data_IF_547366231082
#
_entry.id   IF_547366231082
#
_cell.length_a   1.000
_cell.length_b   1.000
_cell.length_c   1.000
_cell.angle_alpha   90.00
_cell.angle_beta   90.00
_cell.angle_gamma   90.00
#
_symmetry.space_group_name_H-M   'P 1'
#
loop_
_entity.id
_entity.type
_entity.pdbx_description
1 polymer ?
#
# COMPACT_ATOMS: atom_id res chain seq x y z
N UNK A 1 -29.30 57.78 1.28
CA UNK A 1 -28.97 56.47 0.67
C UNK A 1 -27.88 55.59 -0.14
N UNK A 2 -27.45 56.70 -0.54
CA UNK A 2 -26.27 55.92 -1.76
C UNK A 2 -24.88 55.41 -1.46
N UNK A 3 -24.74 55.97 -0.43
CA UNK A 3 -23.74 55.19 0.08
C UNK A 3 -23.46 53.48 0.42
N UNK A 4 -24.38 53.02 1.26
CA UNK A 4 -24.17 52.08 1.76
C UNK A 4 -24.05 50.64 0.44
N UNK A 5 -25.03 50.95 -0.81
CA UNK A 5 -25.20 50.31 -2.09
C UNK A 5 -23.75 49.46 -2.96
N UNK A 6 -22.72 50.89 -2.63
CA UNK A 6 -21.37 50.58 -3.13
C UNK A 6 -20.67 49.80 -2.01
N UNK A 7 -20.96 50.22 -1.31
CA UNK A 7 -19.96 49.47 0.00
C UNK A 7 -20.43 47.95 -0.39
N UNK A 8 -21.98 47.19 -0.11
CA UNK A 8 -22.15 46.16 -0.69
C UNK A 8 -22.03 45.30 -1.74
N UNK A 9 -21.60 46.15 -2.89
CA UNK A 9 -21.08 45.42 -4.19
C UNK A 9 -19.50 45.34 -3.54
N UNK A 10 -19.00 46.19 -3.03
CA UNK A 10 -17.30 46.48 -3.10
C UNK A 10 -17.03 45.09 -2.23
N UNK A 11 -17.79 44.43 -0.71
CA UNK A 11 -17.47 44.00 -0.23
C UNK A 11 -17.96 42.37 -0.88
N UNK A 12 -19.23 42.37 -1.68
CA UNK A 12 -19.27 41.14 -2.48
C UNK A 12 -18.47 40.56 -3.65
N UNK A 13 -17.53 41.70 -4.30
CA UNK A 13 -16.28 41.29 -5.09
C UNK A 13 -15.59 41.13 -4.40
N UNK A 14 -14.66 40.90 -3.36
CA UNK A 14 -13.66 41.21 -2.03
C UNK A 14 -14.29 39.69 -1.88
N UNK A 15 -15.25 39.04 -1.55
CA UNK A 15 -15.32 38.03 -1.28
C UNK A 15 -15.69 37.12 -2.52
N UNK A 16 -15.82 37.66 -3.53
CA UNK A 16 -16.00 37.01 -4.64
C UNK A 16 -14.72 36.47 -5.21
N UNK A 17 -13.12 37.32 -4.92
CA UNK A 17 -12.00 37.53 -5.25
C UNK A 17 -11.75 36.23 -4.46
N UNK A 18 -12.04 36.81 -2.99
CA UNK A 18 -11.32 35.56 -2.03
C UNK A 18 -12.01 33.63 -2.02
N UNK A 19 -12.88 33.76 -2.79
CA UNK A 19 -13.77 32.45 -2.96
C UNK A 19 -12.88 31.74 -4.22
N UNK A 20 -12.94 32.83 -5.25
CA UNK A 20 -12.37 32.37 -6.55
C UNK A 20 -10.78 31.56 -6.42
N UNK A 21 -10.05 32.61 -5.71
CA UNK A 21 -8.98 32.32 -5.28
C UNK A 21 -8.91 31.15 -4.65
N UNK A 22 -9.79 30.57 -3.32
CA UNK A 22 -9.63 29.95 -2.40
C UNK A 22 -10.66 28.29 -3.34
N UNK A 23 -10.80 28.40 -4.53
CA UNK A 23 -11.08 27.69 -4.98
C UNK A 23 -10.03 26.88 -6.03
N UNK A 24 -9.61 27.68 -6.24
CA UNK A 24 -7.99 27.43 -7.22
C UNK A 24 -6.87 26.86 -6.46
N UNK A 25 -6.65 27.68 -4.90
CA UNK A 25 -5.37 27.15 -4.31
C UNK A 25 -5.78 26.03 -3.58
N UNK A 26 -7.15 25.61 -3.06
CA UNK A 26 -8.00 24.27 -2.28
C UNK A 26 -7.55 23.36 -2.92
N UNK A 27 -6.61 23.15 -4.06
CA UNK A 27 -6.78 21.83 -4.70
C UNK A 27 -4.70 21.64 -4.64
N UNK A 28 -4.26 20.33 -4.66
CA UNK A 28 -3.32 19.97 -4.42
C UNK A 28 -2.90 19.14 -5.64
N UNK A 29 -2.02 19.49 -6.98
CA UNK A 29 -2.41 18.74 -8.03
C UNK A 29 -0.99 18.04 -8.68
N UNK A 30 -0.40 16.37 -8.40
CA UNK A 30 0.22 16.11 -9.02
C UNK A 30 0.99 15.82 -10.16
N UNK A 31 1.98 16.23 -10.95
CA UNK A 31 2.05 15.89 -12.21
C UNK A 31 2.30 14.69 -12.81
N UNK A 32 1.97 14.46 -14.20
CA UNK A 32 1.81 13.18 -14.75
C UNK A 32 3.58 12.82 -14.28
N UNK A 33 3.84 11.45 -13.78
CA UNK A 33 5.38 10.79 -13.78
C UNK A 33 5.37 9.92 -14.71
N UNK A 34 6.40 10.18 -15.24
CA UNK A 34 7.25 9.27 -16.63
C UNK A 34 8.05 8.27 -16.19
N UNK A 35 7.74 7.24 -15.63
CA UNK A 35 8.86 6.33 -14.84
C UNK A 35 9.57 5.45 -15.30
N UNK A 36 10.99 5.09 -14.84
CA UNK A 36 11.76 3.96 -15.35
C UNK A 36 12.41 3.48 -14.24
N UNK A 37 11.99 2.19 -13.83
CA UNK A 37 12.63 1.23 -13.09
C UNK A 37 13.67 0.32 -13.67
N UNK A 38 14.84 1.02 -13.10
CA UNK A 38 16.00 -0.11 -13.31
C UNK A 38 16.88 -1.16 -12.06
N UNK A 39 17.14 -1.58 -12.31
CA UNK A 39 18.12 -2.62 -11.57
C UNK A 39 19.54 -1.91 -11.13
N UNK A 40 19.81 -1.91 -10.31
CA UNK A 40 21.19 -1.03 -9.50
C UNK A 40 22.31 -1.60 -9.89
N UNK A 41 22.40 -2.94 -10.25
CA UNK A 41 23.34 -3.72 -10.16
C UNK A 41 23.74 -3.67 -11.80
N UNK A 42 22.92 -4.12 -12.62
CA UNK A 42 23.06 -5.19 -13.60
C UNK A 42 22.13 -3.59 -14.36
N UNK A 43 21.86 -2.46 -14.40
CA UNK A 43 21.22 -2.12 -15.04
C UNK A 43 20.29 -2.14 -16.06
N UNK A 44 19.68 -2.95 -15.89
CA UNK A 44 18.39 -3.44 -16.78
C UNK A 44 17.20 -3.27 -16.65
N UNK A 45 15.75 -3.14 -17.60
CA UNK A 45 14.79 -2.51 -16.82
C UNK A 45 14.33 -3.49 -16.24
N UNK A 46 13.46 -3.36 -14.94
CA UNK A 46 12.58 -4.37 -14.24
C UNK A 46 11.19 -4.41 -14.85
N UNK A 47 10.60 -5.49 -15.45
CA UNK A 47 9.24 -5.87 -15.69
C UNK A 47 8.55 -6.00 -14.10
N UNK A 48 7.25 -5.38 -14.67
CA UNK A 48 6.29 -6.45 -12.81
C UNK A 48 7.03 -5.29 -11.68
N UNK A 49 7.43 -4.53 -11.48
CA UNK A 49 8.16 -4.16 -10.22
C UNK A 49 6.32 -3.39 -10.10
N UNK A 50 5.86 -3.59 -8.57
CA UNK A 50 5.07 -2.64 -8.50
C UNK A 50 5.34 -1.45 -8.04
N UNK A 51 4.74 -0.47 -8.29
CA UNK A 51 4.94 0.99 -8.12
C UNK A 51 3.45 1.34 -7.35
N UNK A 52 4.16 2.27 -6.56
CA UNK A 52 2.93 2.83 -5.48
C UNK A 52 3.64 4.12 -4.87
N UNK A 53 2.32 5.05 -5.15
CA UNK A 53 2.92 6.87 -5.49
C UNK A 53 2.15 7.15 -3.96
N UNK A 54 2.44 7.82 -2.73
CA UNK A 54 1.54 8.49 -1.83
C UNK A 54 2.08 9.87 -1.82
N UNK A 55 0.93 10.91 -1.13
CA UNK A 55 1.83 12.08 -0.96
C UNK A 55 1.55 12.32 0.62
N UNK A 56 2.40 13.07 1.02
CA UNK A 56 2.76 13.46 2.38
C UNK A 56 1.79 14.50 2.57
N UNK A 57 0.57 14.65 3.38
CA UNK A 57 0.26 15.72 3.48
C UNK A 57 0.55 15.58 5.04
N UNK A 58 1.05 17.08 5.77
CA UNK A 58 0.87 17.36 7.32
C UNK A 58 -0.20 18.24 7.56
N UNK A 59 -0.88 17.78 8.76
CA UNK A 59 -2.33 18.34 9.24
C UNK A 59 -2.13 18.79 10.20
N UNK A 60 -1.67 20.18 10.95
CA UNK A 60 -1.81 20.49 12.14
C UNK A 60 -3.45 20.79 12.82
N UNK A 61 -2.99 20.00 14.45
CA UNK A 61 -4.04 19.62 15.02
C UNK A 61 -3.99 20.07 16.44
N UNK A 62 -4.78 20.00 17.51
CA UNK A 62 -5.08 20.67 18.67
C UNK A 62 -3.99 19.54 19.95
N UNK A 63 -3.53 18.11 18.53
CA UNK A 63 -3.12 17.08 19.59
C UNK A 63 -1.78 16.74 18.99
N UNK A 64 -1.62 18.27 17.89
CA UNK A 64 0.01 17.57 17.36
C UNK A 64 0.04 17.33 15.56
N UNK A 65 0.78 17.45 15.15
CA UNK A 65 0.89 17.25 13.55
C UNK A 65 0.66 16.02 13.22
N UNK A 66 -0.37 15.49 12.81
CA UNK A 66 -1.00 14.32 11.97
C UNK A 66 -0.55 14.50 10.61
N UNK A 67 0.07 12.78 10.11
CA UNK A 67 0.50 12.51 9.10
C UNK A 67 -0.84 12.33 7.74
N UNK A 68 -0.81 12.48 7.01
CA UNK A 68 -1.59 11.03 6.01
C UNK A 68 -0.93 11.31 4.60
N UNK A 69 -1.38 10.26 4.47
CA UNK A 69 -0.61 9.63 3.17
C UNK A 69 -1.39 9.04 2.03
N UNK A 70 -1.93 10.32 1.44
CA UNK A 70 -3.03 9.48 0.41
C UNK A 70 -2.37 8.80 -0.75
N UNK A 71 -2.67 7.82 -1.46
CA UNK A 71 -2.23 7.22 -2.51
C UNK A 71 -2.77 8.17 -4.28
N UNK A 72 -1.47 8.21 -4.55
CA UNK A 72 -1.93 8.86 -5.91
C UNK A 72 -1.97 8.26 -7.14
N UNK A 73 -1.17 7.04 -6.64
CA UNK A 73 -1.01 6.03 -7.98
C UNK A 73 -2.05 5.63 -8.20
N UNK A 74 -2.54 4.95 -9.58
CA UNK A 74 -3.41 3.88 -9.64
C UNK A 74 -2.97 2.80 -9.08
N UNK A 75 -4.58 2.04 -8.56
CA UNK A 75 -4.08 0.46 -8.16
C UNK A 75 -3.72 0.13 -9.25
N UNK A 76 -2.92 -1.40 -8.70
CA UNK A 76 -2.60 -2.16 -9.59
C UNK A 76 -1.33 -1.66 -10.49
N UNK A 77 -0.89 -0.52 -10.30
CA UNK A 77 0.25 0.28 -11.29
C UNK A 77 1.54 -0.69 -11.03
N UNK A 78 2.03 -1.21 -12.15
CA UNK A 78 2.90 -2.16 -12.53
C UNK A 78 4.18 -1.27 -13.78
N UNK A 79 5.13 -1.59 -14.05
CA UNK A 79 6.38 -1.29 -14.78
C UNK A 79 5.77 -2.57 -15.51
N UNK A 80 5.95 -2.28 -17.31
CA UNK A 80 5.50 -3.03 -18.61
C UNK A 80 7.19 -3.35 -18.39
N UNK A 81 7.45 -4.79 -19.86
CA UNK A 81 9.08 -5.13 -20.26
C UNK A 81 9.78 -4.04 -20.36
N UNK A 82 9.82 -2.84 -20.02
CA UNK A 82 11.02 -2.12 -20.68
C UNK A 82 11.56 -1.28 -19.20
N UNK A 83 10.50 -1.88 -18.01
CA UNK A 83 10.48 -1.24 -16.76
C UNK A 83 9.97 0.41 -16.39
N UNK A 84 8.82 0.36 -17.96
CA UNK A 84 8.45 1.95 -17.72
C UNK A 84 6.66 1.77 -16.99
N UNK A 85 6.60 2.96 -16.41
CA UNK A 85 5.34 3.15 -15.96
C UNK A 85 4.84 4.43 -16.11
N UNK A 86 3.42 4.74 -15.89
CA UNK A 86 2.71 6.17 -15.80
C UNK A 86 2.16 6.37 -14.63
N UNK A 87 2.40 7.36 -13.94
CA UNK A 87 1.26 7.57 -12.88
C UNK A 87 0.65 8.97 -13.52
N UNK A 88 -0.70 8.95 -14.33
CA UNK A 88 -1.50 10.33 -14.39
C UNK A 88 -1.68 10.92 -12.93
N UNK A 89 -2.10 12.65 -13.95
CA UNK A 89 -2.12 13.40 -12.82
C UNK A 89 -3.30 13.58 -11.90
N UNK A 90 -3.60 13.47 -10.57
CA UNK A 90 -4.23 13.44 -9.45
C UNK A 90 -4.86 14.76 -8.75
N UNK A 91 -5.83 15.16 -8.87
CA UNK A 91 -5.97 16.35 -7.86
C UNK A 91 -6.37 15.64 -6.12
N UNK A 92 -6.26 16.47 -5.18
CA UNK A 92 -6.73 16.13 -3.96
C UNK A 92 -6.97 17.92 -3.49
N UNK A 93 -8.35 17.34 -3.21
CA UNK A 93 -8.80 18.55 -2.42
C UNK A 93 -8.44 18.54 -0.82
N UNK A 94 -7.72 19.87 -0.76
CA UNK A 94 -7.89 20.01 1.02
C UNK A 94 -9.63 20.57 1.32
N UNK A 95 -9.51 20.21 2.91
CA UNK A 95 -10.44 20.10 3.40
C UNK A 95 -10.56 21.83 3.98
N UNK A 96 -12.05 22.07 3.82
CA UNK A 96 -12.46 23.67 4.29
C UNK A 96 -11.84 23.54 5.51
N UNK A 97 -11.55 25.12 5.72
CA UNK A 97 -11.29 25.91 7.03
C UNK A 97 -12.44 25.11 7.86
N UNK A 98 -12.61 25.26 9.11
CA UNK A 98 -10.93 25.40 10.40
C UNK A 98 -10.39 23.89 10.06
N UNK A 99 -11.31 22.96 9.38
CA UNK A 99 -10.71 21.44 9.37
C UNK A 99 -9.43 21.43 8.71
N UNK A 100 -9.58 22.60 7.32
CA UNK A 100 -8.05 22.42 6.42
C UNK A 100 -7.12 23.15 6.84
N UNK A 101 -7.36 23.97 7.86
CA UNK A 101 -6.15 25.07 8.54
C UNK A 101 -4.93 24.18 9.48
N UNK A 102 -3.84 24.61 8.52
CA UNK A 102 -2.59 23.97 8.67
C UNK A 102 -2.38 22.17 8.05
N UNK A 103 -2.94 22.40 7.14
CA UNK A 103 -2.57 21.32 6.08
C UNK A 103 -1.29 21.76 4.97
N UNK A 104 -0.13 21.22 5.25
CA UNK A 104 0.74 21.16 4.00
C UNK A 104 1.38 20.28 3.44
N UNK A 105 1.44 20.10 2.19
CA UNK A 105 1.68 18.99 1.53
C UNK A 105 3.65 19.42 2.04
N UNK A 106 4.34 18.20 2.47
CA UNK A 106 5.31 17.77 2.45
C UNK A 106 6.35 17.60 1.26
N UNK A 107 5.74 16.54 0.44
CA UNK A 107 6.19 15.69 -0.58
C UNK A 107 5.58 14.70 -1.76
N UNK A 108 5.74 14.05 -2.28
CA UNK A 108 5.33 13.31 -2.81
C UNK A 108 6.14 11.80 -3.45
N UNK A 109 5.82 10.65 -2.88
CA UNK A 109 7.01 9.60 -2.62
C UNK A 109 6.73 8.78 -3.58
N UNK A 110 7.28 8.06 -4.33
CA UNK A 110 6.66 6.93 -5.87
C UNK A 110 7.91 6.07 -5.38
N UNK A 111 7.48 4.95 -4.33
CA UNK A 111 8.07 3.38 -4.35
C UNK A 111 7.93 2.47 -5.14
N UNK A 112 8.90 1.92 -5.58
CA UNK A 112 8.80 0.28 -6.25
C UNK A 112 9.23 -0.54 -5.84
N UNK A 113 8.48 -2.09 -5.47
CA UNK A 113 8.83 -3.21 -4.79
C UNK A 113 9.20 -4.31 -5.92
N UNK A 114 9.77 -4.63 -5.99
CA UNK A 114 9.76 -6.42 -6.68
C UNK A 114 9.92 -7.83 -6.19
N UNK A 115 9.43 -8.79 -6.51
CA UNK A 115 9.15 -9.97 -6.10
C UNK A 115 10.35 -10.51 -5.79
N UNK A 116 11.36 -10.44 -5.87
CA UNK A 116 13.21 -10.56 -5.78
C UNK A 116 13.26 -9.65 -4.40
N UNK A 117 12.05 -9.33 -3.82
CA UNK A 117 12.83 -8.52 -2.36
C UNK A 117 14.11 -7.09 -3.05
N UNK A 118 13.58 -6.69 -3.94
CA UNK A 118 14.40 -5.51 -4.39
C UNK A 118 13.30 -4.16 -4.25
N UNK A 119 13.86 -2.75 -3.41
CA UNK A 119 13.08 -1.95 -3.77
C UNK A 119 13.24 -0.63 -3.77
N UNK A 120 13.24 0.36 -4.42
CA UNK A 120 13.73 1.65 -4.51
C UNK A 120 12.26 2.85 -4.55
N UNK A 121 13.21 3.78 -4.22
CA UNK A 121 12.00 4.83 -3.77
C UNK A 121 12.54 6.36 -4.62
N UNK A 122 11.69 7.49 -4.44
CA UNK A 122 11.92 8.66 -4.92
C UNK A 122 11.04 9.52 -4.60
N UNK A 123 11.82 10.76 -3.97
CA UNK A 123 10.75 11.90 -3.25
C UNK A 123 10.77 13.28 -3.94
N UNK A 124 9.88 13.23 -4.68
CA UNK A 124 9.58 14.38 -5.13
C UNK A 124 9.00 15.96 -4.92
N UNK A 125 9.68 16.52 -4.82
CA UNK A 125 9.74 17.97 -4.25
C UNK A 125 7.84 18.90 -4.97
N UNK A 126 6.88 18.73 -4.71
CA UNK A 126 5.59 19.28 -4.46
C UNK A 126 6.51 20.43 -5.39
N UNK A 127 5.68 20.36 -6.87
CA UNK A 127 6.04 21.47 -7.90
C UNK A 127 4.52 22.00 -8.52
N UNK A 128 3.32 22.35 -7.88
CA UNK A 128 2.45 22.99 -8.55
C UNK A 128 2.23 23.16 -9.88
N UNK A 129 3.56 23.67 -10.92
CA UNK A 129 3.41 23.89 -11.83
C UNK A 129 3.79 23.16 -12.91
N UNK A 130 5.23 22.42 -12.66
CA UNK A 130 4.75 21.17 -13.41
C UNK A 130 4.33 20.01 -13.82
N UNK A 131 3.82 20.39 -15.09
CA UNK A 131 2.46 19.64 -15.81
C UNK A 131 3.12 18.05 -15.77
N UNK A 132 4.16 17.06 -15.86
CA UNK A 132 4.65 16.15 -16.44
C UNK A 132 6.04 16.11 -15.32
N UNK A 133 6.50 15.07 -15.26
CA UNK A 133 8.08 14.79 -14.63
C UNK A 133 8.25 13.64 -15.16
N UNK A 134 9.78 13.43 -15.91
CA UNK A 134 10.26 11.84 -16.06
C UNK A 134 11.21 11.69 -14.28
N UNK A 135 11.21 10.15 -14.07
CA UNK A 135 11.78 9.44 -13.04
C UNK A 135 12.56 8.15 -13.73
N UNK A 136 13.51 8.23 -12.77
CA UNK A 136 14.30 6.98 -13.28
C UNK A 136 14.00 6.52 -11.66
N UNK A 137 14.10 5.28 -11.03
CA UNK A 137 14.24 4.56 -10.03
C UNK A 137 15.32 3.84 -10.27
N UNK A 138 16.50 3.27 -9.20
CA UNK A 138 16.80 2.21 -9.10
C UNK A 138 16.81 1.40 -7.47
N UNK A 139 16.27 0.31 -8.47
CA UNK A 139 16.01 -1.31 -7.21
C UNK A 139 17.47 -1.74 -6.40
N UNK A 140 17.00 -2.01 -5.19
CA UNK A 140 18.35 -2.23 -4.56
C UNK A 140 18.10 -3.67 -3.85
N UNK A 141 18.43 -5.06 -3.25
CA UNK A 141 18.15 -5.31 -2.51
C UNK A 141 17.58 -5.01 -0.98
N UNK A 142 16.54 -5.15 -0.15
CA UNK A 142 16.18 -4.95 0.90
C UNK A 142 16.70 -5.48 1.94
N UNK A 143 17.13 -4.28 2.39
CA UNK A 143 17.70 -4.70 4.18
C UNK A 143 16.22 -4.95 5.20
N UNK A 144 15.51 -6.00 5.21
CA UNK A 144 14.64 -5.60 6.38
C UNK A 144 15.21 -6.78 7.26
N UNK A 145 15.67 -6.79 8.38
CA UNK A 145 15.23 -7.73 9.52
C UNK A 145 14.23 -8.73 9.07
N UNK A 146 14.12 -10.05 10.02
CA UNK A 146 13.26 -11.18 10.06
C UNK A 146 12.07 -10.18 10.15
N UNK A 147 11.71 -9.58 11.16
CA UNK A 147 10.29 -9.11 12.26
C UNK A 147 9.54 -7.95 11.06
N UNK A 148 10.40 -7.00 10.51
CA UNK A 148 10.29 -5.99 9.57
C UNK A 148 9.71 -6.23 8.39
N UNK A 149 10.02 -7.84 8.40
CA UNK A 149 9.92 -8.36 6.68
C UNK A 149 8.45 -9.24 7.45
N UNK A 150 8.43 -9.77 8.17
CA UNK A 150 7.06 -10.34 8.65
C UNK A 150 5.83 -9.01 9.22
N UNK A 151 6.19 -7.95 9.35
CA UNK A 151 5.27 -7.00 9.43
C UNK A 151 4.91 -6.22 8.06
N UNK A 152 5.73 -6.20 6.83
CA UNK A 152 5.56 -5.93 5.92
C UNK A 152 4.59 -7.14 5.08
N UNK A 153 5.18 -8.63 5.44
CA UNK A 153 4.08 -9.58 4.52
C UNK A 153 2.52 -9.66 5.61
N UNK A 154 2.27 -9.08 6.42
CA UNK A 154 1.47 -8.96 7.32
C UNK A 154 0.16 -8.19 6.86
N UNK A 155 0.59 -6.34 6.26
CA UNK A 155 0.27 -5.90 5.97
C UNK A 155 -0.22 -6.23 4.24
N UNK A 156 0.74 -6.56 3.58
CA UNK A 156 0.18 -6.99 2.03
C UNK A 156 -1.00 -7.72 2.54
N UNK A 157 -0.43 -9.02 3.45
CA UNK A 157 -2.38 -9.78 3.29
C UNK A 157 -3.52 -8.96 4.04
N UNK A 158 -3.40 -8.39 4.54
CA UNK A 158 -4.20 -7.47 5.12
C UNK A 158 -4.58 -6.13 4.15
N UNK A 159 -4.02 -6.19 2.40
CA UNK A 159 -4.36 -5.39 1.63
C UNK A 159 -4.78 -6.21 0.61
N UNK A 160 -4.52 -7.75 0.95
CA UNK A 160 -5.55 -8.20 -0.46
C UNK A 160 -6.68 -8.80 0.35
N UNK A 161 -6.69 -9.13 1.66
CA UNK A 161 -7.88 -9.22 2.51
C UNK A 161 -9.05 -8.26 2.80
N UNK A 162 -8.60 -7.59 2.75
CA UNK A 162 -9.74 -6.03 3.34
C UNK A 162 -9.18 -4.94 2.36
N UNK A 163 -8.26 -4.85 1.17
CA UNK A 163 -7.83 -3.61 0.51
C UNK A 163 -7.13 -2.56 1.64
N UNK A 164 -6.95 -2.94 2.61
CA UNK A 164 -6.19 -1.77 3.21
C UNK A 164 -4.48 -2.20 3.54
N UNK A 165 -3.75 -1.67 3.20
CA UNK A 165 -2.24 -1.75 3.98
C UNK A 165 -2.01 -1.64 5.45
N UNK A 166 -3.03 -1.19 6.17
CA UNK A 166 -3.07 -0.48 7.20
C UNK A 166 -4.42 -0.26 8.24
N UNK A 167 -4.57 0.34 10.12
CA UNK A 167 -6.02 0.80 10.18
C UNK A 167 -6.40 1.87 9.97
N UNK A 168 -5.47 2.55 9.48
CA UNK A 168 -5.94 4.33 9.28
C UNK A 168 -4.98 4.78 7.48
N UNK A 169 -5.21 3.31 6.73
CA UNK A 169 -5.22 3.33 5.38
C UNK A 169 -6.82 2.97 5.25
N UNK A 170 -7.72 3.98 4.37
CA UNK A 170 -8.76 3.95 3.45
C UNK A 170 -8.69 2.51 2.46
N UNK A 171 -9.60 1.76 2.45
CA UNK A 171 -10.22 0.45 1.94
C UNK A 171 -10.16 1.08 0.24
N UNK A 172 -8.81 0.38 -0.35
CA UNK A 172 -8.74 0.59 -2.12
C UNK A 172 -9.73 -0.47 -2.36
N UNK A 173 -10.32 0.99 -3.38
CA UNK A 173 -11.95 0.25 -3.76
C UNK A 173 -11.94 -1.07 -4.35
N UNK A 174 -10.91 -1.47 -4.99
CA UNK A 174 -10.74 -2.63 -6.06
C UNK A 174 -9.89 -3.96 -5.13
N UNK A 175 -9.22 -3.42 -4.11
CA UNK A 175 -8.77 -4.97 -3.06
C UNK A 175 -7.37 -5.16 -3.98
N UNK A 176 -6.81 -6.32 -4.15
CA UNK A 176 -6.35 -7.05 -4.50
C UNK A 176 -6.62 -7.95 -5.89
N UNK A 177 -5.83 -7.53 -7.15
CA UNK A 177 -5.70 -8.54 -8.38
C UNK A 177 -5.29 -9.42 -8.39
N UNK A 178 -5.39 -10.31 -9.51
CA UNK A 178 -5.07 -11.84 -9.32
C UNK A 178 -3.20 -11.90 -9.17
N UNK A 179 -2.95 -10.80 -10.11
CA UNK A 179 -1.06 -10.96 -9.98
C UNK A 179 -0.83 -10.31 -8.48
N UNK A 180 -1.36 -9.31 -8.14
CA UNK A 180 -1.26 -9.00 -6.63
C UNK A 180 -1.46 -10.30 -5.94
N UNK A 181 -2.61 -10.54 -6.14
CA UNK A 181 -2.23 -11.88 -5.03
C UNK A 181 -1.31 -13.02 -5.32
N UNK A 182 -0.90 -13.41 -6.71
CA UNK A 182 0.45 -14.46 -6.62
C UNK A 182 1.69 -13.68 -6.30
N UNK A 183 1.61 -12.25 -6.07
CA UNK A 183 2.88 -12.03 -5.78
C UNK A 183 2.81 -11.57 -4.47
N UNK A 184 1.85 -11.84 -3.50
CA UNK A 184 1.71 -11.67 -2.04
C UNK A 184 2.10 -12.82 -1.31
N UNK A 185 1.61 -13.84 -2.56
CA UNK A 185 1.63 -15.57 -1.99
C UNK A 185 3.08 -16.05 -2.05
N UNK A 186 3.40 -15.70 -3.65
CA UNK A 186 5.08 -16.25 -3.87
C UNK A 186 6.15 -15.45 -2.75
N UNK A 187 6.02 -13.86 -1.93
CA UNK A 187 6.82 -13.53 -0.86
C UNK A 187 6.30 -14.08 0.78
N UNK A 188 5.40 -14.47 0.73
CA UNK A 188 4.93 -14.98 1.72
C UNK A 188 5.43 -16.69 1.75
N UNK A 189 5.55 -17.88 0.38
CA UNK A 189 6.60 -18.55 0.42
C UNK A 189 7.73 -18.45 0.55
N UNK A 190 8.34 -17.69 -0.14
CA UNK A 190 9.86 -17.01 -0.35
C UNK A 190 10.36 -17.06 1.18
N UNK A 191 9.40 -16.34 2.18
CA UNK A 191 9.75 -15.88 3.89
C UNK A 191 9.51 -17.59 4.30
N UNK A 192 8.65 -18.23 4.09
CA UNK A 192 8.63 -19.38 4.60
C UNK A 192 9.67 -20.03 4.59
N UNK A 193 10.34 -20.35 3.20
CA UNK A 193 10.90 -21.22 2.88
C UNK A 193 12.72 -21.10 3.83
N UNK A 194 12.65 -19.60 3.43
CA UNK A 194 13.64 -18.94 4.42
C UNK A 194 13.92 -19.48 6.04
N UNK A 195 12.75 -19.50 6.56
CA UNK A 195 12.77 -19.49 7.97
C UNK A 195 12.85 -21.01 7.96
N UNK A 196 12.70 -21.76 7.07
CA UNK A 196 13.05 -23.93 7.39
C UNK A 196 14.02 -24.13 8.61
N UNK A 197 13.04 -24.86 9.25
CA UNK A 197 13.74 -25.53 10.68
C UNK A 197 13.74 -24.12 11.60
N UNK A 198 12.66 -23.16 12.08
CA UNK A 198 12.86 -21.87 13.07
C UNK A 198 13.65 -22.80 14.16
N UNK A 199 14.50 -21.79 14.85
CA UNK A 199 15.56 -22.17 15.94
C UNK A 199 15.30 -21.10 16.95
N UNK A 200 14.25 -20.47 17.12
CA UNK A 200 14.40 -19.36 17.72
C UNK A 200 12.11 -18.90 17.95
N UNK A 201 12.19 -18.69 19.47
CA UNK A 201 10.69 -19.06 19.63
C UNK A 201 9.68 -17.42 18.83
N UNK A 202 10.85 -16.16 18.37
CA UNK A 202 10.23 -15.65 17.20
C UNK A 202 10.06 -16.13 16.18
N UNK A 203 11.08 -16.62 15.67
CA UNK A 203 10.98 -17.16 14.17
C UNK A 203 9.72 -18.23 14.10
N UNK A 204 9.88 -19.19 14.97
CA UNK A 204 8.46 -19.82 15.33
C UNK A 204 6.97 -19.00 15.21
N UNK A 205 7.20 -18.18 15.76
CA UNK A 205 5.89 -17.14 15.71
C UNK A 205 5.87 -16.45 14.43
N UNK A 206 6.88 -16.04 13.58
CA UNK A 206 7.09 -15.80 12.35
C UNK A 206 6.36 -17.29 11.05
N UNK A 207 7.05 -18.01 10.98
CA UNK A 207 7.09 -18.85 10.45
C UNK A 207 5.02 -19.44 10.63
N UNK A 208 4.58 -19.81 11.87
CA UNK A 208 3.23 -19.83 12.10
C UNK A 208 2.55 -18.50 11.41
N UNK A 209 2.82 -17.56 11.75
CA UNK A 209 1.88 -16.28 10.84
C UNK A 209 1.85 -16.08 9.32
N UNK A 210 2.90 -16.88 8.96
CA UNK A 210 3.50 -16.60 7.74
C UNK A 210 2.55 -17.93 7.11
N UNK A 211 2.50 -19.04 7.61
CA UNK A 211 1.39 -19.81 7.25
C UNK A 211 0.19 -19.95 7.19
N UNK A 212 -0.51 -19.34 8.70
CA UNK A 212 -1.53 -18.67 8.76
C UNK A 212 -2.16 -17.74 7.07
N UNK A 213 -1.29 -16.75 7.12
CA UNK A 213 -1.79 -15.64 5.79
C UNK A 213 -1.51 -16.33 4.35
N UNK A 214 -1.04 -17.48 4.42
CA UNK A 214 -0.61 -18.27 3.16
C UNK A 214 -2.29 -19.54 2.89
N UNK A 215 -2.75 -19.93 3.91
CA UNK A 215 -3.74 -20.93 3.82
C UNK A 215 -5.00 -20.01 3.65
N UNK A 216 -5.29 -19.15 4.11
CA UNK A 216 -6.54 -17.76 3.48
C UNK A 216 -5.95 -17.43 1.87
N UNK A 217 -4.52 -17.03 1.61
CA UNK A 217 -4.09 -16.18 0.24
C UNK A 217 -4.86 -17.34 -0.93
N UNK A 218 -4.15 -19.10 -0.55
CA UNK A 218 -4.38 -19.90 -1.19
C UNK A 218 -5.63 -20.37 -1.37
N UNK A 219 -6.69 -20.25 -0.48
CA UNK A 219 -8.20 -19.91 -0.32
C UNK A 219 -8.59 -19.33 -1.32
N UNK A 220 -8.39 -17.96 -1.16
CA UNK A 220 -8.88 -16.92 -1.68
C UNK A 220 -8.52 -17.11 -3.34
N UNK A 221 -7.50 -17.72 -3.75
CA UNK A 221 -6.90 -18.03 -5.16
C UNK A 221 -7.70 -18.56 -5.81
N UNK A 222 -8.34 -19.96 -5.02
CA UNK A 222 -9.29 -20.81 -5.01
C UNK A 222 -8.32 -22.15 -5.14
N UNK A 223 -6.74 -21.97 -4.76
CA UNK A 223 -6.07 -23.15 -4.73
C UNK A 223 -6.24 -23.96 -3.85
N UNK A 224 -7.54 -24.61 -3.66
CA UNK A 224 -8.36 -25.07 -1.99
C UNK A 224 -7.13 -26.08 -1.76
N UNK A 225 -6.69 -27.16 -2.24
CA UNK A 225 -5.48 -28.10 -1.47
C UNK A 225 -4.55 -27.38 -1.39
N UNK A 226 -3.89 -26.10 -1.93
CA UNK A 226 -2.75 -25.75 -0.96
C UNK A 226 -3.00 -25.28 0.54
N UNK A 227 -4.47 -24.66 -0.14
CA UNK A 227 -4.85 -23.86 1.38
C UNK A 227 -5.11 -25.23 2.68
N UNK A 228 -5.62 -26.52 1.96
CA UNK A 228 -6.02 -27.47 3.17
C UNK A 228 -4.40 -27.88 3.89
N UNK A 229 -3.76 -27.95 2.93
CA UNK A 229 -2.05 -28.56 3.42
C UNK A 229 -1.41 -27.69 3.60
N UNK A 230 -1.71 -26.18 3.78
CA UNK A 230 -0.86 -25.24 4.44
C UNK A 230 -1.54 -25.33 5.75
N UNK A 231 -3.03 -25.38 6.31
CA UNK A 231 -3.80 -25.18 7.61
C UNK A 231 -3.59 -26.85 7.90
N UNK A 232 -2.72 -27.90 7.59
CA UNK A 232 -2.68 -29.11 7.53
C UNK A 232 -1.01 -29.26 8.44
N UNK A 233 -0.28 -28.39 7.97
CA UNK A 233 1.17 -27.98 8.47
C UNK A 233 1.40 -27.24 9.96
N UNK A 234 0.48 -26.19 9.85
CA UNK A 234 -0.14 -25.11 11.15
C UNK A 234 -0.86 -26.25 12.51
N UNK A 235 -1.83 -27.07 11.51
CA UNK A 235 -2.25 -27.77 13.42
C UNK A 235 -1.26 -28.87 13.25
N UNK A 236 -0.24 -29.59 12.62
CA UNK A 236 1.18 -29.91 13.07
C UNK A 236 2.07 -29.53 13.66
N UNK A 237 2.42 -28.30 13.22
CA UNK A 237 3.26 -27.24 14.10
C UNK A 237 2.58 -26.98 15.56
N UNK A 238 1.42 -26.55 15.74
CA UNK A 238 0.80 -25.88 16.69
C UNK A 238 0.78 -27.23 17.95
N UNK A 239 0.48 -28.58 16.99
CA UNK A 239 0.53 -29.63 17.97
C UNK A 239 1.87 -30.08 18.66
N UNK A 240 2.85 -29.75 17.60
CA UNK A 240 4.12 -30.52 17.92
C UNK A 240 5.07 -29.19 19.30
N UNK A 241 4.20 -28.26 19.05
CA UNK A 241 4.72 -26.82 20.03
C UNK A 241 3.91 -26.83 21.40
N UNK A 242 2.78 -27.63 21.90
CA UNK A 242 1.43 -27.74 22.45
C UNK A 242 0.72 -26.52 23.05
N UNK A 243 0.68 -25.81 21.53
CA UNK A 243 -0.52 -24.46 21.51
C UNK A 243 -1.72 -25.06 21.15
N UNK A 244 -2.74 -25.21 21.95
CA UNK A 244 -4.16 -25.57 21.66
C UNK A 244 -4.81 -24.56 21.09
N UNK A 245 -4.75 -23.09 21.58
CA UNK A 245 -5.78 -22.69 21.22
C UNK A 245 -6.46 -22.04 19.57
N UNK A 246 -5.31 -22.47 18.74
CA UNK A 246 -6.20 -22.33 17.32
C UNK A 246 -6.59 -23.69 17.43
N UNK A 247 -6.22 -24.62 16.99
CA UNK A 247 -6.67 -26.01 16.71
C UNK A 247 -8.32 -26.03 15.94
N UNK A 248 -8.86 -25.58 16.99
CA UNK A 248 -10.32 -26.14 16.57
C UNK A 248 -10.65 -24.83 15.31
N UNK A 249 -9.74 -23.71 15.27
CA UNK A 249 -10.42 -23.33 13.88
C UNK A 249 -9.69 -23.95 12.69
N UNK A 250 -8.16 -24.48 12.87
CA UNK A 250 -7.90 -25.09 11.85
C UNK A 250 -8.58 -26.28 11.42
N UNK A 251 -9.08 -26.89 12.38
CA UNK A 251 -9.68 -28.57 11.88
C UNK A 251 -11.15 -28.03 11.38
N UNK A 252 -11.92 -27.06 11.52
CA UNK A 252 -13.28 -26.30 11.09
C UNK A 252 -12.41 -25.64 9.75
N UNK A 253 -11.65 -25.16 9.31
CA UNK A 253 -11.41 -24.68 8.34
C UNK A 253 -10.97 -25.80 7.15
N UNK A 254 -10.16 -27.03 7.49
CA UNK A 254 -10.01 -28.07 6.74
C UNK A 254 -10.81 -28.59 6.69
N UNK A 255 -11.98 -28.95 7.48
CA UNK A 255 -13.37 -29.68 6.72
C UNK A 255 -14.03 -28.64 5.85
N UNK A 256 -14.21 -27.58 6.08
CA UNK A 256 -14.60 -26.53 4.79
C UNK A 256 -14.17 -26.85 3.47
N UNK A 257 -12.90 -26.59 3.30
CA UNK A 257 -12.15 -26.53 2.26
C UNK A 257 -11.80 -28.06 1.31
N UNK A 258 -12.14 -29.42 2.52
CA UNK A 258 -12.48 -30.52 2.49
C UNK A 258 -13.67 -30.78 1.12
N UNK A 259 -14.52 -30.16 1.95
CA UNK A 259 -16.22 -30.09 1.62
C UNK A 259 -16.37 -29.27 0.29
N UNK A 260 -15.76 -28.50 -0.11
CA UNK A 260 -15.18 -27.34 -1.17
C UNK A 260 -14.60 -28.10 -2.37
N UNK A 261 -14.03 -29.15 -2.19
CA UNK A 261 -12.94 -30.11 -2.98
C UNK A 261 -13.78 -30.89 -3.40
N UNK A 262 -14.94 -31.64 -2.48
CA UNK A 262 -15.70 -32.94 -2.92
C UNK A 262 -17.03 -32.40 -3.44
N UNK A 263 -17.44 -31.34 -3.81
CA UNK A 263 -18.71 -30.60 -4.33
C UNK A 263 -17.66 -30.04 -5.81
#
# INVERSE_FOLDING_TARGET
>A
MRKSAKCTIIISAIIGVLLGLYLVFGYVRTPVIHGTVLDAETKQPVENAWVTGTLSLKVATIQGDIHVHPAFAPAHLRTNKEGKFIIPRKSFRQPIPPLGFGMNVEGCRVTVETINDKQGEISLKPSFWKWWTEVTIYVKPTLMTEGEYDSYLQSLFRYCTTGRSGVEVPVAKEGCDAWELDYVITKHENFVAKLDKPDSGEKRTYFKGSLYHLAYLFEMKGDLRKALDTFRILKEHDKKHNISFFLNEYERKMSELQEKLNN
#
